data_IF_814091952485
#
_entry.id   IF_814091952485
#
_cell.length_a   1.000
_cell.length_b   1.000
_cell.length_c   1.000
_cell.angle_alpha   90.00
_cell.angle_beta   90.00
_cell.angle_gamma   90.00
#
_symmetry.space_group_name_H-M   'P 1'
#
loop_
_entity.id
_entity.type
_entity.pdbx_description
1 polymer ?
#
# COMPACT_ATOMS: atom_id res chain seq x y z
N UNK A 1 49.22 26.97 4.16
CA UNK A 1 48.96 25.38 5.33
C UNK A 1 47.50 26.53 5.66
N UNK A 2 46.27 25.58 4.56
CA UNK A 2 45.20 26.03 4.45
C UNK A 2 44.68 24.98 6.00
N UNK A 3 44.15 26.38 7.03
CA UNK A 3 43.45 26.19 8.29
C UNK A 3 41.85 25.11 7.74
N UNK A 4 42.04 23.91 8.12
CA UNK A 4 40.55 23.63 7.77
C UNK A 4 39.85 23.79 9.09
N UNK A 5 38.89 24.68 8.44
CA UNK A 5 37.78 25.36 9.48
C UNK A 5 37.04 24.07 9.60
N UNK A 6 36.99 23.32 10.28
CA UNK A 6 36.26 22.25 11.12
C UNK A 6 35.09 22.50 11.72
N UNK A 7 34.23 22.71 11.08
CA UNK A 7 32.86 23.28 12.18
C UNK A 7 32.88 22.35 12.97
N UNK A 8 32.95 22.24 13.79
CA UNK A 8 32.45 22.03 15.26
C UNK A 8 30.54 21.58 15.14
N UNK A 9 30.32 20.22 14.39
CA UNK A 9 28.81 19.83 14.60
C UNK A 9 28.42 19.58 16.28
N UNK A 10 27.52 20.60 16.68
CA UNK A 10 27.61 20.27 18.23
C UNK A 10 26.21 19.16 18.42
N UNK A 11 26.30 17.86 18.39
CA UNK A 11 25.36 17.47 18.63
C UNK A 11 25.02 17.23 20.19
N UNK A 12 23.95 17.60 20.07
CA UNK A 12 23.19 17.43 21.25
C UNK A 12 22.37 16.52 21.38
N UNK A 13 22.95 15.45 22.34
CA UNK A 13 21.96 13.94 22.78
C UNK A 13 20.99 14.72 22.95
N UNK A 14 19.77 13.61 22.78
CA UNK A 14 18.51 14.01 23.54
C UNK A 14 18.17 13.31 24.93
N UNK A 15 17.77 13.80 25.76
CA UNK A 15 18.00 13.63 27.29
C UNK A 15 17.32 12.24 27.38
N UNK A 16 18.02 11.87 28.64
CA UNK A 16 17.87 10.36 29.31
C UNK A 16 16.02 10.16 29.09
N UNK A 17 15.58 10.99 29.23
CA UNK A 17 14.02 10.60 29.73
C UNK A 17 13.39 10.84 27.63
N UNK A 18 13.72 10.90 26.66
CA UNK A 18 13.22 11.33 25.69
C UNK A 18 14.16 9.53 24.43
N UNK A 19 14.86 9.66 24.90
CA UNK A 19 15.25 8.01 25.14
C UNK A 19 14.74 6.55 25.38
N UNK A 20 14.37 7.13 26.50
CA UNK A 20 13.30 6.01 27.23
C UNK A 20 12.17 5.85 27.08
N UNK A 21 11.66 7.40 26.23
CA UNK A 21 10.23 6.91 26.05
C UNK A 21 10.50 6.02 24.94
N UNK A 22 11.28 6.60 23.94
CA UNK A 22 11.54 6.10 22.33
C UNK A 22 11.56 4.35 22.11
N UNK A 23 12.39 4.06 23.38
CA UNK A 23 12.62 2.62 23.82
C UNK A 23 11.70 1.84 24.21
N UNK A 24 10.68 2.57 25.23
CA UNK A 24 9.39 1.55 25.10
C UNK A 24 8.53 1.57 24.22
N UNK A 25 8.09 2.81 23.99
CA UNK A 25 7.80 2.69 22.15
C UNK A 25 8.00 1.77 21.07
N UNK A 26 9.63 2.07 21.19
CA UNK A 26 10.01 0.94 20.27
C UNK A 26 9.38 -0.30 20.65
N UNK A 27 10.01 -1.22 21.93
CA UNK A 27 9.65 -2.49 22.44
C UNK A 27 8.47 -3.01 21.55
N UNK A 28 7.43 -2.28 22.18
CA UNK A 28 5.75 -2.67 21.79
C UNK A 28 5.57 -2.80 20.64
N UNK A 29 6.26 -1.78 19.19
CA UNK A 29 6.03 -1.91 18.25
C UNK A 29 6.86 -3.24 17.63
N UNK A 30 8.06 -3.34 18.15
CA UNK A 30 8.80 -4.75 17.96
C UNK A 30 8.20 -6.08 18.63
N UNK A 31 7.96 -6.29 19.51
CA UNK A 31 7.39 -7.37 20.23
C UNK A 31 6.29 -7.79 19.51
N UNK A 32 5.03 -7.04 18.76
CA UNK A 32 4.11 -6.71 18.44
C UNK A 32 4.28 -7.70 17.32
N UNK A 33 5.79 -7.93 16.20
CA UNK A 33 6.10 -8.29 15.10
C UNK A 33 7.14 -10.01 15.86
N UNK A 34 7.02 -10.29 16.93
CA UNK A 34 7.74 -11.44 17.32
C UNK A 34 9.07 -11.03 17.81
N UNK A 35 9.68 -9.87 17.78
CA UNK A 35 11.12 -9.72 17.87
C UNK A 35 11.41 -9.52 19.61
N UNK A 36 11.44 -10.36 20.38
CA UNK A 36 11.52 -10.27 21.55
C UNK A 36 12.56 -9.01 22.18
N UNK A 37 11.66 -7.69 22.27
CA UNK A 37 12.75 -6.71 23.14
C UNK A 37 12.42 -6.62 24.48
N UNK A 38 13.26 -6.54 24.88
CA UNK A 38 13.37 -6.23 26.54
C UNK A 38 14.53 -4.66 27.33
N UNK A 39 13.59 -4.17 27.51
CA UNK A 39 14.74 -2.58 27.65
C UNK A 39 14.27 -2.59 29.39
N UNK A 40 15.98 -2.86 30.11
CA UNK A 40 16.43 -2.44 31.34
C UNK A 40 16.68 -1.46 31.76
N UNK A 41 16.25 -0.80 32.78
CA UNK A 41 16.76 0.78 32.74
C UNK A 41 17.17 0.13 34.45
N UNK A 42 18.77 0.26 34.42
CA UNK A 42 19.03 0.61 36.39
C UNK A 42 19.93 1.72 36.17
N UNK A 43 20.27 1.97 37.59
CA UNK A 43 20.23 3.51 38.15
C UNK A 43 21.09 4.31 37.09
N UNK A 44 21.87 3.67 36.66
CA UNK A 44 22.76 4.59 35.70
C UNK A 44 23.28 4.03 34.20
N UNK A 45 22.59 3.01 33.81
CA UNK A 45 22.80 2.35 32.74
C UNK A 45 21.81 1.59 32.06
N UNK A 46 21.37 1.28 30.65
CA UNK A 46 20.50 0.71 29.74
C UNK A 46 21.22 -0.39 29.25
N UNK A 47 20.64 -1.27 29.48
CA UNK A 47 20.59 -2.50 28.89
C UNK A 47 19.15 -3.29 28.04
N UNK A 48 19.61 -3.74 26.77
CA UNK A 48 18.48 -3.80 25.55
C UNK A 48 18.66 -5.54 25.45
N UNK A 49 17.85 -6.29 26.05
CA UNK A 49 18.06 -7.63 25.11
C UNK A 49 17.15 -7.93 23.82
N UNK A 50 17.34 -8.17 22.98
CA UNK A 50 16.79 -8.92 21.68
C UNK A 50 17.10 -9.53 21.17
N UNK A 51 15.79 -10.30 20.57
CA UNK A 51 15.78 -11.58 20.14
C UNK A 51 14.65 -11.26 18.69
N UNK A 52 15.72 -11.37 17.49
CA UNK A 52 14.93 -11.36 16.23
C UNK A 52 13.79 -12.46 16.09
N UNK A 53 12.72 -12.31 15.84
CA UNK A 53 11.81 -13.68 14.97
C UNK A 53 12.64 -14.05 14.06
N UNK A 54 13.13 -15.74 14.02
CA UNK A 54 13.10 -16.10 12.89
C UNK A 54 12.20 -16.31 11.96
N UNK A 55 12.07 -15.41 10.97
CA UNK A 55 11.60 -15.65 9.71
C UNK A 55 11.79 -16.66 9.05
N UNK A 56 13.20 -17.32 8.67
CA UNK A 56 13.39 -18.04 8.17
C UNK A 56 13.13 -19.48 8.49
N UNK A 57 13.19 -19.99 9.92
CA UNK A 57 12.22 -21.55 10.74
C UNK A 57 10.74 -21.57 10.62
N UNK A 58 10.36 -20.07 10.76
CA UNK A 58 8.89 -19.94 10.89
C UNK A 58 8.48 -20.42 9.90
N UNK A 59 6.99 -21.40 9.45
CA UNK A 59 5.88 -21.38 8.57
C UNK A 59 5.23 -20.56 7.59
N UNK A 60 4.90 -20.64 6.36
CA UNK A 60 4.33 -19.62 6.22
C UNK A 60 2.91 -19.40 6.65
N UNK A 61 2.70 -20.39 7.25
CA UNK A 61 1.33 -19.85 8.18
C UNK A 61 1.48 -19.38 9.24
N UNK A 62 2.21 -19.23 10.04
CA UNK A 62 3.12 -18.75 11.48
C UNK A 62 3.08 -17.13 11.18
N UNK A 63 3.84 -17.14 9.91
CA UNK A 63 4.26 -15.45 9.76
C UNK A 63 2.80 -14.86 9.39
N UNK A 64 2.41 -15.21 8.55
CA UNK A 64 0.75 -14.79 7.89
C UNK A 64 0.48 -14.88 9.26
N UNK A 65 -0.18 -15.72 10.59
CA UNK A 65 -1.04 -15.26 11.68
C UNK A 65 -0.36 -13.79 12.33
N UNK A 66 1.15 -13.98 12.43
CA UNK A 66 1.52 -13.16 13.11
C UNK A 66 1.22 -11.48 13.04
N UNK A 67 1.54 -11.45 11.38
CA UNK A 67 1.17 -10.14 10.43
C UNK A 67 0.06 -9.84 10.30
N UNK A 68 -0.46 -10.78 10.61
CA UNK A 68 -2.52 -10.43 10.36
C UNK A 68 -2.60 -10.16 12.01
N UNK A 69 -2.01 -10.43 12.89
CA UNK A 69 -2.26 -10.02 14.27
C UNK A 69 -1.52 -8.52 15.00
N UNK A 70 -0.41 -8.51 14.03
CA UNK A 70 0.39 -7.03 14.19
C UNK A 70 -0.26 -6.02 13.62
N UNK A 71 -1.52 -6.15 12.17
CA UNK A 71 -1.98 -5.31 11.39
C UNK A 71 -3.03 -4.97 11.79
N UNK A 72 -3.53 -6.38 12.47
CA UNK A 72 -4.95 -5.39 13.47
C UNK A 72 -5.02 -5.10 14.55
N UNK A 73 -4.26 -4.63 14.92
CA UNK A 73 -3.78 -4.31 16.48
C UNK A 73 -3.42 -2.80 16.06
N UNK A 74 -2.42 -2.57 15.07
CA UNK A 74 -1.99 -1.19 14.11
C UNK A 74 -3.24 -0.48 13.72
N UNK A 75 -4.03 -1.36 13.08
CA UNK A 75 -5.60 -0.94 12.75
C UNK A 75 -6.42 -0.38 13.71
N UNK A 76 -7.01 -1.30 14.75
CA UNK A 76 -7.65 -0.45 16.20
C UNK A 76 -6.91 0.67 16.72
N UNK A 77 -5.55 0.27 16.66
CA UNK A 77 -4.94 2.09 17.39
C UNK A 77 -5.17 3.11 16.17
N UNK A 78 -5.09 3.21 15.01
CA UNK A 78 -5.34 4.33 14.15
C UNK A 78 -6.95 4.35 13.97
N UNK A 79 -7.68 3.05 14.42
CA UNK A 79 -9.48 3.80 14.23
C UNK A 79 -9.52 4.06 15.65
N UNK A 80 -8.79 4.41 16.45
CA UNK A 80 -9.44 4.22 18.09
C UNK A 80 -8.67 5.91 18.01
N UNK A 81 -7.88 6.51 17.63
CA UNK A 81 -7.14 7.95 17.11
C UNK A 81 -8.95 8.99 17.71
N UNK A 82 -8.83 9.49 18.56
CA UNK A 82 -9.98 10.49 18.76
C UNK A 82 -10.59 11.13 17.13
N UNK A 83 -9.35 11.70 16.57
CA UNK A 83 -10.24 12.23 14.76
C UNK A 83 -10.30 11.45 14.13
N UNK A 84 -10.05 10.28 14.23
CA UNK A 84 -10.38 8.68 13.16
C UNK A 84 -11.83 8.36 13.98
N UNK A 85 -12.02 8.07 14.76
CA UNK A 85 -13.38 7.70 16.15
C UNK A 85 -14.27 8.34 14.98
N UNK A 86 -14.44 9.81 15.46
CA UNK A 86 -15.39 11.13 14.94
C UNK A 86 -15.36 10.95 13.99
N UNK A 87 -14.80 10.61 12.86
CA UNK A 87 -15.01 10.51 11.35
C UNK A 87 -15.81 9.35 11.06
N UNK A 88 -15.36 8.29 11.34
CA UNK A 88 -15.98 6.77 11.29
C UNK A 88 -17.55 7.03 11.58
N UNK A 89 -17.67 7.05 12.84
CA UNK A 89 -19.09 7.86 13.30
C UNK A 89 -19.78 8.58 13.26
N UNK A 90 -19.32 9.73 12.13
CA UNK A 90 -20.58 10.66 11.31
C UNK A 90 -21.05 10.00 9.89
N UNK A 91 -19.50 9.13 9.59
CA UNK A 91 -19.96 8.49 8.07
C UNK A 91 -20.62 7.42 8.71
N UNK A 92 -20.67 6.55 9.26
CA UNK A 92 -21.86 5.65 9.38
C UNK A 92 -22.92 5.75 9.87
N UNK A 93 -23.25 7.09 10.63
CA UNK A 93 -24.60 7.94 10.84
C UNK A 93 -25.07 8.60 9.32
N UNK A 94 -23.85 8.21 8.35
CA UNK A 94 -24.39 8.93 7.49
C UNK A 94 -24.95 8.00 6.13
N UNK A 95 -23.99 8.15 5.31
CA UNK A 95 -24.17 7.20 3.71
C UNK A 95 -23.48 5.68 3.69
N UNK A 96 -22.63 5.62 4.50
CA UNK A 96 -21.97 4.40 4.79
C UNK A 96 -22.83 3.47 4.84
N UNK A 97 -24.42 2.71 5.46
CA UNK A 97 -24.50 2.10 5.62
C UNK A 97 -25.78 1.73 4.14
N UNK A 98 -25.54 2.88 3.50
CA UNK A 98 -26.44 2.78 2.00
C UNK A 98 -25.56 2.63 0.97
N UNK A 99 -24.14 2.46 1.07
CA UNK A 99 -23.18 2.33 0.07
C UNK A 99 -22.88 0.96 0.13
N UNK A 100 -22.99 0.06 1.11
CA UNK A 100 -22.61 -1.27 1.46
C UNK A 100 -23.80 -2.12 0.67
N UNK A 101 -23.72 -3.55 0.05
CA UNK A 101 -24.33 -4.43 -0.58
C UNK A 101 -25.14 -4.75 1.09
N UNK A 102 -26.58 -5.29 0.77
CA UNK A 102 -27.16 -6.61 1.62
C UNK A 102 -26.48 -7.80 0.95
N UNK A 103 -26.32 -8.86 1.74
CA UNK A 103 -25.92 -9.98 0.93
C UNK A 103 -27.24 -10.65 0.09
N UNK A 104 -28.31 -10.51 0.24
CA UNK A 104 -29.69 -10.56 -0.23
C UNK A 104 -29.96 -9.81 -1.63
N UNK A 105 -29.20 -8.81 -1.85
CA UNK A 105 -29.50 -7.83 -2.55
C UNK A 105 -28.49 -7.62 -3.53
N UNK A 106 -27.54 -8.62 -3.81
CA UNK A 106 -27.06 -8.79 -4.49
C UNK A 106 -27.00 -10.00 -5.48
N UNK A 107 -27.66 -9.60 -7.15
CA UNK A 107 -27.38 -10.99 -7.91
C UNK A 107 -26.23 -10.93 -8.86
N UNK A 108 -25.77 -12.02 -8.59
CA UNK A 108 -23.93 -12.61 -9.42
C UNK A 108 -24.40 -11.72 -10.49
N UNK A 109 -25.60 -12.47 -11.41
CA UNK A 109 -25.04 -12.39 -12.76
C UNK A 109 -25.34 -10.55 -13.01
N UNK A 110 -26.29 -9.77 -12.80
CA UNK A 110 -26.44 -8.80 -12.58
C UNK A 110 -25.11 -7.59 -12.69
N UNK A 111 -24.20 -8.30 -11.43
CA UNK A 111 -23.10 -7.48 -11.10
C UNK A 111 -22.14 -6.29 -12.38
N UNK A 112 -22.29 -5.07 -12.12
CA UNK A 112 -21.85 -4.40 -13.55
C UNK A 112 -20.85 -3.27 -12.65
N UNK A 113 -19.63 -3.35 -12.80
CA UNK A 113 -18.49 -2.24 -12.46
C UNK A 113 -18.62 -1.31 -13.55
N UNK A 114 -18.77 -0.32 -12.29
CA UNK A 114 -18.19 1.37 -13.24
C UNK A 114 -17.46 1.74 -11.91
N UNK A 115 -16.27 2.07 -12.82
CA UNK A 115 -14.29 2.79 -11.87
C UNK A 115 -15.24 4.45 -12.09
N UNK A 116 -15.92 4.87 -10.61
CA UNK A 116 -15.89 6.42 -10.73
C UNK A 116 -14.41 7.43 -9.98
N UNK A 117 -13.78 8.15 -10.43
CA UNK A 117 -12.69 8.67 -9.72
C UNK A 117 -13.24 9.81 -8.95
N UNK A 118 -12.40 9.73 -7.59
CA UNK A 118 -12.94 10.47 -6.17
C UNK A 118 -11.88 11.76 -6.66
N UNK A 119 -13.32 13.04 -7.06
CA UNK A 119 -12.89 14.37 -7.20
C UNK A 119 -13.35 15.37 -5.79
N UNK A 120 -14.67 15.03 -5.61
CA UNK A 120 -15.37 15.71 -4.47
C UNK A 120 -14.71 15.43 -3.58
N UNK A 121 -15.03 15.99 -2.25
CA UNK A 121 -14.86 16.03 -0.94
C UNK A 121 -15.42 14.85 -0.11
N UNK A 122 -16.65 14.63 -0.62
CA UNK A 122 -17.60 13.70 -0.65
C UNK A 122 -17.01 12.31 -0.79
N UNK A 123 -16.74 11.97 -2.22
CA UNK A 123 -15.69 11.09 -2.45
C UNK A 123 -14.85 10.23 -2.21
N UNK A 124 -13.93 11.10 -1.73
CA UNK A 124 -12.96 11.72 -0.86
C UNK A 124 -12.83 10.91 0.64
N UNK A 125 -14.29 11.50 1.36
CA UNK A 125 -14.38 10.76 2.71
C UNK A 125 -14.97 9.45 2.42
N UNK A 126 -15.79 9.23 1.44
CA UNK A 126 -16.49 7.40 1.40
C UNK A 126 -14.93 6.54 0.98
N UNK A 127 -13.82 7.07 0.21
CA UNK A 127 -12.70 6.19 -0.30
C UNK A 127 -11.73 5.95 0.97
N UNK A 128 -11.82 7.63 1.94
CA UNK A 128 -11.15 7.51 3.19
C UNK A 128 -11.64 6.24 4.44
N UNK A 129 -13.05 6.30 4.57
CA UNK A 129 -13.37 5.41 4.91
C UNK A 129 -13.76 3.72 4.94
N UNK A 130 -13.60 3.89 3.50
CA UNK A 130 -13.54 2.24 3.28
C UNK A 130 -11.85 1.56 3.44
N UNK A 131 -11.03 2.99 2.87
CA UNK A 131 -9.66 2.76 3.44
C UNK A 131 -9.18 1.88 4.53
N UNK A 132 -10.11 2.20 5.56
CA UNK A 132 -9.41 1.20 6.72
C UNK A 132 -10.06 -0.11 6.53
N UNK A 133 -10.66 -0.62 5.57
CA UNK A 133 -10.94 -2.00 5.66
C UNK A 133 -9.45 -2.76 4.64
N UNK A 134 -8.62 -2.21 4.45
CA UNK A 134 -7.07 -2.75 4.06
C UNK A 134 -6.93 -2.62 5.60
N UNK A 135 -6.28 -3.99 5.38
CA UNK A 135 -5.22 -4.68 6.54
C UNK A 135 -3.92 -4.40 7.03
N UNK A 136 -3.20 -3.94 6.08
CA UNK A 136 -2.17 -2.92 6.06
C UNK A 136 -2.56 -1.57 6.61
N UNK A 137 -1.53 -1.33 7.25
CA UNK A 137 -2.27 0.21 7.99
C UNK A 137 -1.18 1.55 6.84
N UNK A 138 -2.05 2.00 7.03
CA UNK A 138 -2.28 3.27 5.94
C UNK A 138 -2.03 4.80 6.04
N UNK A 139 -0.70 5.19 5.33
CA UNK A 139 -0.28 6.47 5.59
C UNK A 139 -1.05 7.32 4.18
N UNK A 140 -1.51 8.35 4.35
CA UNK A 140 -1.86 9.56 2.38
C UNK A 140 -0.22 9.59 2.73
N UNK A 141 -0.10 9.42 1.00
CA UNK A 141 1.09 9.94 0.66
C UNK A 141 1.10 11.08 0.04
N UNK A 142 2.17 11.85 -0.25
CA UNK A 142 2.22 12.90 -0.71
C UNK A 142 2.95 12.79 -2.00
N UNK A 143 2.45 13.60 -3.48
CA UNK A 143 3.07 14.09 -4.38
C UNK A 143 1.58 13.30 -5.44
N UNK A 144 1.77 12.15 -6.66
CA UNK A 144 1.29 12.11 -7.46
C UNK A 144 0.18 11.05 -6.62
N UNK A 145 -1.14 10.97 -6.72
CA UNK A 145 -2.01 10.03 -6.47
C UNK A 145 -3.24 10.67 -6.77
N UNK A 146 -4.69 9.37 -6.70
CA UNK A 146 -6.21 9.61 -7.07
C UNK A 146 -6.39 7.85 -6.64
N UNK A 147 -7.49 8.28 -6.36
CA UNK A 147 -8.36 7.21 -5.73
C UNK A 147 -9.37 7.08 -6.66
N UNK A 148 -9.81 5.98 -6.87
CA UNK A 148 -11.41 5.64 -7.62
C UNK A 148 -12.49 4.88 -6.15
N UNK A 149 -13.45 4.35 -6.72
CA UNK A 149 -14.59 3.88 -6.35
C UNK A 149 -14.99 2.87 -7.38
N UNK A 150 -15.29 1.75 -6.89
CA UNK A 150 -15.92 0.47 -8.27
C UNK A 150 -17.38 0.51 -7.49
N UNK A 151 -18.43 1.41 -8.08
CA UNK A 151 -19.54 0.92 -7.86
C UNK A 151 -20.41 -0.68 -8.80
N UNK A 152 -21.40 -1.40 -8.14
CA UNK A 152 -21.60 -2.11 -8.98
C UNK A 152 -23.25 -1.00 -9.14
N UNK A 153 -23.24 -0.89 -10.38
CA UNK A 153 -24.38 -0.24 -10.88
C UNK A 153 -25.64 -1.24 -11.83
N UNK A 154 -25.18 -2.70 -11.52
CA UNK A 154 -26.15 -3.28 -11.93
C UNK A 154 -27.15 -4.23 -11.53
N UNK A 155 -27.24 -3.80 -10.25
CA UNK A 155 -28.18 -4.02 -9.14
C UNK A 155 -29.44 -3.00 -8.84
N UNK A 156 -30.20 -2.71 -8.21
CA UNK A 156 -31.56 -2.28 -7.89
C UNK A 156 -30.81 -0.85 -7.31
N UNK A 157 -29.87 -0.92 -6.36
CA UNK A 157 -29.24 0.42 -5.87
C UNK A 157 -28.10 0.30 -6.27
N UNK A 158 -27.28 1.13 -6.25
CA UNK A 158 -26.15 1.11 -6.74
C UNK A 158 -25.55 0.79 -5.00
N UNK A 159 -24.04 -0.46 -5.38
CA UNK A 159 -23.35 -0.71 -4.26
C UNK A 159 -21.86 -0.38 -4.35
N UNK A 160 -20.98 -0.36 -2.83
CA UNK A 160 -19.82 -0.25 -3.49
C UNK A 160 -18.75 -1.87 -3.97
N UNK A 161 -18.68 -1.72 -4.85
CA UNK A 161 -17.87 -3.38 -4.76
C UNK A 161 -16.29 -3.51 -3.87
N UNK A 162 -15.30 -1.88 -4.17
CA UNK A 162 -14.18 -1.92 -3.94
C UNK A 162 -13.88 -0.28 -4.60
N UNK A 163 -12.24 -0.48 -3.93
CA UNK A 163 -11.85 0.72 -3.95
C UNK A 163 -10.19 1.17 -4.43
N UNK A 164 -9.76 1.36 -5.62
CA UNK A 164 -8.60 1.43 -6.08
C UNK A 164 -7.84 2.60 -5.49
N UNK A 165 -6.70 3.12 -4.90
CA UNK A 165 -5.95 4.07 -4.73
C UNK A 165 -4.04 3.57 -5.05
N UNK A 166 -4.28 5.14 -6.16
CA UNK A 166 -2.76 4.93 -6.91
C UNK A 166 -1.86 6.04 -5.98
N UNK A 167 -0.92 5.76 -5.79
CA UNK A 167 0.06 6.72 -5.40
C UNK A 167 1.44 7.28 -6.23
N UNK A 168 2.30 7.92 -6.28
CA UNK A 168 3.65 7.84 -7.16
C UNK A 168 4.37 6.83 -6.46
N UNK A 169 5.21 6.17 -7.25
CA UNK A 169 5.75 4.92 -6.99
C UNK A 169 7.10 5.08 -6.31
N UNK A 170 7.60 4.62 -5.07
CA UNK A 170 8.52 4.71 -4.52
C UNK A 170 10.01 5.37 -5.55
N UNK A 171 10.86 6.30 -4.76
CA UNK A 171 12.00 6.26 -5.92
C UNK A 171 12.86 5.29 -5.97
N UNK A 172 13.06 4.35 -4.64
CA UNK A 172 13.98 3.39 -4.60
C UNK A 172 13.17 2.01 -4.28
N UNK A 173 13.27 1.24 -5.42
CA UNK A 173 12.57 -0.21 -5.54
C UNK A 173 13.64 -1.04 -6.45
N UNK A 174 14.79 -1.84 -5.25
CA UNK A 174 15.77 -2.92 -6.32
C UNK A 174 14.90 -3.86 -7.55
N UNK A 175 13.74 -4.23 -6.82
CA UNK A 175 13.45 -5.51 -7.94
C UNK A 175 12.81 -4.79 -9.07
N UNK A 176 12.14 -3.94 -8.81
CA UNK A 176 11.40 -3.11 -10.13
C UNK A 176 12.80 -2.30 -10.91
N UNK A 177 13.73 -1.76 -9.59
CA UNK A 177 14.97 -1.30 -10.76
C UNK A 177 15.28 -1.92 -11.82
N UNK A 178 15.68 -3.43 -11.29
CA UNK A 178 16.15 -4.64 -11.95
C UNK A 178 15.60 -4.85 -13.13
N UNK A 179 14.05 -5.50 -12.72
CA UNK A 179 13.32 -6.03 -13.54
C UNK A 179 13.45 -5.15 -15.24
N UNK A 180 13.04 -3.79 -14.64
CA UNK A 180 13.25 -2.70 -15.76
C UNK A 180 14.31 -2.13 -16.65
N UNK A 181 15.35 -2.64 -15.63
CA UNK A 181 16.74 -2.29 -16.03
C UNK A 181 17.23 -0.63 -16.12
N UNK A 182 16.53 -0.38 -14.66
CA UNK A 182 16.75 1.05 -14.14
C UNK A 182 17.63 1.12 -13.47
N UNK A 183 18.98 -0.10 -13.17
CA UNK A 183 20.32 -0.15 -12.23
C UNK A 183 21.09 -0.57 -13.34
N UNK A 184 22.42 -0.63 -12.62
CA UNK A 184 23.66 -1.10 -13.27
C UNK A 184 23.54 -0.23 -14.83
N UNK A 185 23.34 0.74 -14.98
CA UNK A 185 24.23 1.38 -16.05
C UNK A 185 25.46 2.64 -15.92
N UNK A 186 26.22 2.29 -16.40
CA UNK A 186 27.09 2.45 -16.29
C UNK A 186 27.01 4.34 -16.18
N UNK A 187 26.55 5.06 -16.78
CA UNK A 187 26.21 6.30 -16.78
C UNK A 187 25.45 6.58 -15.75
N UNK A 188 25.51 7.55 -14.37
CA UNK A 188 24.84 8.14 -13.19
C UNK A 188 23.68 9.21 -13.89
N UNK A 189 23.98 9.83 -14.69
CA UNK A 189 23.12 10.48 -15.58
C UNK A 189 22.03 9.78 -16.78
N UNK A 190 22.16 9.07 -17.36
CA UNK A 190 21.66 7.77 -17.73
C UNK A 190 20.10 6.89 -17.19
N UNK A 191 21.04 6.64 -15.71
CA UNK A 191 20.15 5.70 -15.06
C UNK A 191 18.91 6.83 -14.54
N UNK A 192 19.74 8.05 -14.08
CA UNK A 192 18.68 8.93 -13.11
C UNK A 192 17.48 9.16 -14.06
N UNK A 193 17.49 9.34 -15.58
CA UNK A 193 16.80 10.21 -16.62
C UNK A 193 16.03 8.74 -17.09
N UNK A 194 16.06 7.78 -17.21
CA UNK A 194 15.37 6.56 -17.60
C UNK A 194 14.67 6.71 -16.41
N UNK A 195 15.25 6.31 -14.98
CA UNK A 195 14.13 5.90 -13.62
C UNK A 195 13.12 7.31 -13.79
N UNK A 196 13.84 8.56 -13.81
CA UNK A 196 12.73 9.76 -13.47
C UNK A 196 11.73 9.58 -14.77
N UNK A 197 11.74 9.46 -16.04
CA UNK A 197 11.19 9.46 -17.04
C UNK A 197 10.04 7.86 -16.83
N UNK A 198 10.62 6.78 -16.02
CA UNK A 198 9.92 5.64 -15.60
C UNK A 198 8.76 6.11 -14.88
N UNK A 199 9.21 6.60 -13.51
CA UNK A 199 8.85 6.87 -12.90
C UNK A 199 7.27 7.57 -12.73
N UNK A 200 7.46 8.78 -14.23
CA UNK A 200 6.49 9.37 -14.26
C UNK A 200 5.32 8.80 -15.05
N UNK A 201 5.46 7.64 -15.71
CA UNK A 201 4.33 6.85 -16.39
C UNK A 201 4.38 5.51 -15.26
N UNK A 202 4.16 5.49 -14.45
CA UNK A 202 3.94 4.38 -13.59
C UNK A 202 3.46 5.19 -12.33
N UNK A 203 2.48 4.37 -10.92
CA UNK A 203 2.06 4.36 -10.28
C UNK A 203 2.47 2.94 -9.24
N UNK A 204 1.85 3.35 -8.03
CA UNK A 204 2.15 2.08 -6.86
C UNK A 204 0.78 1.90 -7.07
N UNK A 205 -0.20 1.19 -6.84
CA UNK A 205 -1.39 0.47 -6.35
C UNK A 205 -1.18 0.39 -4.74
N UNK A 206 -1.15 1.04 -3.96
CA UNK A 206 -1.39 1.34 -2.90
C UNK A 206 -2.38 0.87 -2.23
N UNK A 207 -3.62 1.59 -2.53
CA UNK A 207 -5.07 0.55 -1.60
C UNK A 207 -5.69 -0.48 -2.85
N UNK A 208 -6.00 -1.58 -2.52
CA UNK A 208 -6.60 -2.27 -3.17
C UNK A 208 -7.34 -2.68 -2.55
N UNK A 209 -8.80 -2.99 -2.22
CA UNK A 209 -9.96 -3.12 -1.29
C UNK A 209 -11.40 -4.16 -1.97
N UNK A 210 -11.89 -5.11 -1.91
CA UNK A 210 -13.25 -5.65 -1.94
C UNK A 210 -14.32 -5.17 -0.67
N UNK A 211 -15.13 -4.96 -0.73
CA UNK A 211 -16.16 -4.38 0.15
C UNK A 211 -17.03 -5.74 0.58
N UNK A 212 -17.16 -6.61 1.40
CA UNK A 212 -18.13 -7.20 1.94
C UNK A 212 -19.58 -6.71 1.40
N UNK A 213 -20.32 -7.79 0.37
CA UNK A 213 -20.03 -9.09 0.43
C UNK A 213 -19.31 -9.20 -0.95
N UNK A 214 -18.62 -8.60 -2.11
CA UNK A 214 -18.05 -8.63 -3.06
C UNK A 214 -16.93 -9.37 -3.04
N UNK A 215 -16.11 -9.16 -1.92
CA UNK A 215 -14.81 -9.80 -0.97
C UNK A 215 -15.88 -11.46 -1.32
N UNK A 216 -15.98 -12.08 -1.51
CA UNK A 216 -16.54 -13.31 -0.65
C UNK A 216 -17.19 -13.50 -2.44
N UNK A 217 -17.10 -12.99 -3.25
CA UNK A 217 -17.50 -12.96 -4.65
C UNK A 217 -15.80 -12.76 -5.37
N UNK A 218 -14.61 -12.85 -5.11
CA UNK A 218 -13.31 -12.49 -5.60
C UNK A 218 -13.30 -11.40 -6.34
N UNK A 219 -14.38 -10.18 -5.57
CA UNK A 219 -14.44 -8.91 -6.44
C UNK A 219 -13.00 -8.13 -5.30
N UNK A 220 -11.44 -8.54 -5.04
CA UNK A 220 -10.54 -8.05 -4.77
C UNK A 220 -9.42 -8.47 -6.05
N UNK A 221 -10.15 -9.55 -6.95
CA UNK A 221 -9.81 -10.10 -7.94
C UNK A 221 -9.84 -8.93 -9.23
N UNK A 222 -11.39 -8.64 -9.44
CA UNK A 222 -12.34 -7.64 -10.17
C UNK A 222 -11.32 -6.25 -9.83
N UNK A 223 -11.19 -5.99 -8.98
CA UNK A 223 -10.70 -4.24 -8.45
C UNK A 223 -9.13 -4.60 -8.85
N UNK A 224 -8.08 -5.70 -8.94
CA UNK A 224 -7.16 -5.68 -9.34
C UNK A 224 -7.21 -5.55 -11.21
N UNK A 225 -7.68 -6.10 -12.00
CA UNK A 225 -8.10 -5.69 -12.68
C UNK A 225 -8.64 -4.69 -13.87
N UNK A 226 -9.48 -4.33 -12.91
CA UNK A 226 -10.19 -2.38 -13.10
C UNK A 226 -9.45 -1.40 -13.00
N UNK A 227 -7.86 -1.81 -12.03
CA UNK A 227 -6.56 -1.23 -12.01
C UNK A 227 -6.01 -0.30 -13.14
N UNK A 228 -5.96 -0.95 -14.19
CA UNK A 228 -5.84 -0.40 -15.53
C UNK A 228 -6.74 -0.27 -16.27
N UNK A 229 -7.79 -0.69 -16.16
CA UNK A 229 -9.35 -0.17 -16.95
C UNK A 229 -9.12 1.10 -17.28
N UNK A 230 -9.77 1.79 -18.57
CA UNK A 230 -9.90 2.41 -19.24
C UNK A 230 -10.04 3.94 -19.03
N UNK A 231 -10.85 3.85 -17.68
CA UNK A 231 -11.04 4.93 -16.53
C UNK A 231 -9.93 5.82 -15.85
N UNK A 232 -9.28 4.67 -15.83
CA UNK A 232 -7.88 4.83 -14.59
C UNK A 232 -7.00 5.53 -16.05
N UNK A 233 -6.93 5.08 -16.80
CA UNK A 233 -6.01 5.45 -18.16
C UNK A 233 -6.40 6.96 -18.67
N UNK A 234 -7.88 7.19 -18.82
CA UNK A 234 -7.78 8.60 -19.16
C UNK A 234 -7.58 9.41 -18.40
N UNK A 235 -8.40 9.20 -16.98
CA UNK A 235 -7.87 10.23 -15.56
C UNK A 235 -5.96 10.39 -15.45
N UNK A 236 -5.62 9.44 -15.45
CA UNK A 236 -3.74 9.72 -15.34
C UNK A 236 -3.58 10.19 -16.65
N UNK A 237 -3.86 9.69 -17.56
CA UNK A 237 -3.27 10.35 -18.77
C UNK A 237 -3.74 12.39 -19.20
N UNK A 238 -4.96 12.40 -18.69
CA UNK A 238 -5.27 14.11 -18.75
C UNK A 238 -4.78 14.83 -17.16
N UNK A 239 -4.66 13.88 -16.02
CA UNK A 239 -4.38 14.57 -15.00
C UNK A 239 -2.76 14.63 -15.10
N UNK A 240 -1.77 13.75 -15.48
CA UNK A 240 -0.58 13.61 -15.84
C UNK A 240 0.16 13.99 -16.51
N UNK A 241 -0.64 14.22 -18.34
CA UNK A 241 -0.01 14.31 -19.76
C UNK A 241 0.98 13.43 -19.79
N UNK A 242 0.54 12.16 -19.72
CA UNK A 242 1.83 11.11 -20.05
C UNK A 242 0.68 9.78 -19.54
N UNK A 243 1.18 8.74 -20.15
CA UNK A 243 -0.06 7.37 -20.11
C UNK A 243 1.03 6.50 -18.89
N UNK A 244 -0.25 5.92 -18.51
CA UNK A 244 0.52 4.89 -17.23
C UNK A 244 0.14 3.72 -17.81
N UNK A 245 1.94 3.44 -17.98
CA UNK A 245 1.86 2.00 -18.74
C UNK A 245 2.38 1.10 -17.64
N UNK A 246 2.30 0.77 -16.33
CA UNK A 246 2.46 0.15 -15.26
C UNK A 246 2.58 0.54 -14.25
N UNK A 247 1.63 -0.43 -12.98
CA UNK A 247 1.61 -0.07 -11.45
C UNK A 247 2.32 -0.95 -10.63
N UNK A 248 2.70 -0.64 -9.72
CA UNK A 248 3.63 -1.60 -9.06
C UNK A 248 2.78 -2.12 -7.49
N UNK A 249 2.95 -2.51 -6.72
CA UNK A 249 2.69 -3.11 -5.65
C UNK A 249 2.90 -4.41 -4.80
N UNK A 250 3.17 -4.15 -3.55
CA UNK A 250 3.32 -5.00 -2.69
C UNK A 250 2.82 -6.22 -2.49
N UNK A 251 2.68 -7.18 -1.88
CA UNK A 251 1.61 -8.50 -1.06
C UNK A 251 1.93 -7.12 0.20
N UNK A 252 0.97 -7.65 1.17
CA UNK A 252 0.55 -7.47 2.77
C UNK A 252 1.12 -8.74 3.57
N UNK A 253 1.01 -10.09 2.95
CA UNK A 253 1.39 -11.13 3.79
C UNK A 253 2.02 -12.04 2.82
N UNK A 254 3.82 -12.01 3.10
CA UNK A 254 4.75 -13.32 2.25
C UNK A 254 5.05 -12.69 0.27
N UNK A 255 5.18 -13.93 0.32
CA UNK A 255 5.74 -13.51 -1.33
C UNK A 255 4.78 -13.48 -2.38
N UNK A 256 3.25 -14.15 -2.23
CA UNK A 256 2.59 -14.70 -3.33
C UNK A 256 0.70 -13.65 -2.52
N UNK A 257 0.27 -13.13 -3.12
CA UNK A 257 -1.38 -12.39 -3.31
C UNK A 257 -2.52 -12.65 -4.22
N UNK A 258 -3.38 -14.01 -4.04
CA UNK A 258 -3.68 -14.42 -4.90
C UNK A 258 -4.73 -13.16 -5.74
N UNK A 259 -5.14 -12.36 -5.23
CA UNK A 259 -5.89 -11.17 -6.03
C UNK A 259 -4.64 -11.03 -7.28
N UNK A 260 -3.79 -10.96 -7.48
CA UNK A 260 -2.84 -10.66 -8.83
C UNK A 260 -2.46 -12.11 -9.13
N UNK A 261 -2.51 -12.90 -8.69
CA UNK A 261 -1.68 -14.43 -9.82
C UNK A 261 -2.82 -14.49 -10.69
N UNK A 262 -2.48 -14.92 -11.99
CA UNK A 262 -3.50 -15.95 -12.84
C UNK A 262 -4.59 -14.93 -13.60
N UNK A 263 -4.24 -13.74 -14.10
CA UNK A 263 -5.25 -13.45 -14.75
C UNK A 263 -4.55 -12.86 -15.96
N UNK A 264 -5.04 -13.76 -17.24
CA UNK A 264 -4.32 -14.01 -18.14
C UNK A 264 -5.02 -12.73 -19.08
N UNK A 265 -4.18 -12.29 -19.86
CA UNK A 265 -4.73 -10.97 -20.52
C UNK A 265 -5.37 -11.53 -21.56
N UNK A 266 -4.60 -12.80 -22.51
CA UNK A 266 -5.53 -13.76 -23.62
C UNK A 266 -6.76 -13.63 -23.71
N UNK A 267 -7.02 -13.84 -22.45
CA UNK A 267 -8.66 -14.24 -22.14
C UNK A 267 -9.74 -13.44 -21.78
N UNK A 268 -9.00 -12.28 -22.07
CA UNK A 268 -10.37 -11.01 -21.72
C UNK A 268 -10.67 -10.59 -23.37
N UNK A 269 -12.22 -10.71 -23.43
CA UNK A 269 -12.44 -10.54 -24.66
C UNK A 269 -12.21 -9.47 -25.31
N UNK A 270 -11.48 -9.26 -25.52
CA UNK A 270 -10.80 -7.59 -26.71
C UNK A 270 -10.74 -7.93 -28.00
N UNK A 271 -11.16 -6.68 -28.63
CA UNK A 271 -10.73 -6.52 -30.11
C UNK A 271 -9.06 -7.01 -29.97
N UNK A 272 -8.61 -7.76 -30.98
CA UNK A 272 -7.16 -8.54 -31.63
C UNK A 272 -6.20 -7.78 -30.44
N UNK A 273 -5.76 -7.09 -29.44
CA UNK A 273 -5.09 -6.50 -29.30
C UNK A 273 -4.35 -7.30 -28.00
N UNK A 274 -5.04 -8.21 -27.52
CA UNK A 274 -4.34 -9.55 -26.43
C UNK A 274 -4.16 -11.11 -26.99
N UNK A 275 -5.06 -11.19 -27.89
CA UNK A 275 -5.70 -12.42 -28.64
C UNK A 275 -3.98 -13.56 -28.61
N UNK A 276 -3.36 -12.86 -28.87
CA UNK A 276 -1.90 -13.33 -29.20
C UNK A 276 -0.64 -13.14 -27.84
N UNK A 277 -1.28 -12.98 -26.91
CA UNK A 277 -0.40 -12.39 -25.67
C UNK A 277 -0.13 -12.90 -24.68
N UNK A 278 0.61 -13.98 -24.35
CA UNK A 278 0.65 -15.12 -23.47
C UNK A 278 0.64 -14.54 -22.17
N UNK A 279 0.43 -13.16 -21.78
CA UNK A 279 1.16 -12.52 -20.13
C UNK A 279 -0.06 -12.66 -19.46
N UNK A 280 0.58 -12.33 -18.14
CA UNK A 280 -0.49 -11.73 -16.97
C UNK A 280 -0.70 -10.62 -16.84
N UNK A 281 -1.76 -9.73 -16.46
CA UNK A 281 -1.95 -8.67 -15.94
C UNK A 281 -0.73 -8.28 -15.10
N UNK A 282 -0.79 -8.69 -14.08
CA UNK A 282 0.42 -9.13 -12.85
C UNK A 282 1.32 -10.13 -12.93
N UNK A 283 2.27 -9.69 -12.42
CA UNK A 283 3.79 -10.60 -12.64
C UNK A 283 4.32 -10.35 -11.02
N UNK A 284 4.58 -11.16 -10.37
CA UNK A 284 5.81 -11.07 -9.29
C UNK A 284 7.40 -10.94 -9.72
N UNK A 285 7.56 -10.07 -10.16
CA UNK A 285 9.18 -9.36 -10.53
C UNK A 285 10.29 -9.57 -9.36
N UNK A 286 9.99 -10.07 -7.92
CA UNK A 286 10.80 -9.82 -6.79
C UNK A 286 10.38 -10.01 -5.50
N UNK A 287 11.09 -8.99 -4.42
CA UNK A 287 10.24 -9.20 -3.23
C UNK A 287 11.22 -7.84 -2.35
N UNK A 288 10.50 -7.45 -1.14
CA UNK A 288 11.18 -6.23 -0.47
C UNK A 288 12.04 -6.69 0.28
N UNK A 289 13.20 -6.03 0.08
CA UNK A 289 14.59 -6.01 1.23
C UNK A 289 13.84 -6.01 2.70
N UNK A 290 14.54 -6.77 3.71
CA UNK A 290 14.01 -7.14 4.52
C UNK A 290 13.37 -5.70 5.89
N UNK A 291 13.95 -4.40 5.61
CA UNK A 291 13.56 -3.86 6.40
C UNK A 291 12.22 -2.75 6.00
N UNK A 292 11.72 -3.03 7.38
CA UNK A 292 9.89 -2.15 6.92
C UNK A 292 9.78 -1.05 8.24
N UNK A 293 9.34 -0.01 7.73
CA UNK A 293 8.64 0.62 8.77
C UNK A 293 7.23 0.89 9.21
N UNK A 294 6.88 -0.40 8.26
CA UNK A 294 5.09 -0.33 7.90
C UNK A 294 4.75 -0.56 9.55
N UNK A 295 4.85 -1.22 10.24
CA UNK A 295 4.63 -2.29 11.41
C UNK A 295 5.08 -0.91 12.82
N UNK A 296 5.80 0.24 12.40
CA UNK A 296 6.25 1.08 14.06
C UNK A 296 4.81 2.36 13.77
N UNK A 297 4.08 1.95 14.94
CA UNK A 297 2.74 3.07 15.15
C UNK A 297 3.36 4.58 14.77
N UNK A 298 2.48 5.12 14.26
CA UNK A 298 2.56 6.53 14.67
C UNK A 298 3.20 7.36 15.70
N UNK A 299 2.81 7.10 16.79
CA UNK A 299 3.76 7.46 18.14
C UNK A 299 5.06 6.77 17.86
N UNK A 300 5.01 5.65 17.80
CA UNK A 300 6.89 5.37 18.12
C UNK A 300 7.44 6.56 17.18
N UNK A 301 6.73 6.73 15.87
CA UNK A 301 6.74 8.01 14.51
C UNK A 301 7.38 9.50 14.98
N UNK A 302 6.14 9.91 15.99
CA UNK A 302 6.21 11.15 16.43
C UNK A 302 6.90 11.50 17.70
N UNK A 303 7.10 10.24 18.67
CA UNK A 303 8.34 10.12 19.69
C UNK A 303 9.54 10.72 18.97
N UNK A 304 10.06 9.85 18.33
CA UNK A 304 11.57 9.72 17.28
C UNK A 304 11.65 10.83 17.18
N UNK A 305 10.26 11.88 15.88
CA UNK A 305 10.28 13.18 15.54
C UNK A 305 10.68 13.95 16.90
N UNK A 306 9.95 13.98 17.70
CA UNK A 306 10.28 15.02 19.33
C UNK A 306 11.43 14.79 19.91
N UNK A 307 12.45 13.60 19.77
CA UNK A 307 13.58 13.62 20.44
C UNK A 307 14.58 14.54 19.54
N UNK A 308 14.10 15.62 18.58
CA UNK A 308 14.80 16.33 17.67
C UNK A 308 13.96 17.54 17.40
N UNK A 309 13.23 17.84 17.83
CA UNK A 309 12.78 19.25 17.85
C UNK A 309 13.31 20.43 18.19
N UNK A 310 14.07 20.14 19.08
CA UNK A 310 14.52 21.64 19.79
C UNK A 310 16.33 21.56 19.69
N UNK A 311 16.42 20.36 18.52
CA UNK A 311 17.96 20.98 18.17
C UNK A 311 18.20 22.23 17.50
N UNK A 312 19.52 23.19 17.65
CA UNK A 312 19.82 23.98 16.28
C UNK A 312 19.95 23.34 15.24
N UNK A 313 18.93 23.67 14.13
CA UNK A 313 18.79 23.16 12.98
C UNK A 313 19.54 24.10 12.28
N UNK A 314 20.86 24.04 12.49
CA UNK A 314 22.26 24.66 11.62
C UNK A 314 22.46 23.77 10.32
N UNK A 315 21.51 24.02 9.14
CA UNK A 315 22.50 24.02 8.08
C UNK A 315 22.35 24.93 6.94
N UNK A 316 23.55 25.89 7.16
CA UNK A 316 23.80 26.73 5.83
C UNK A 316 23.35 26.31 4.30
N UNK A 317 22.52 26.23 3.73
CA UNK A 317 22.17 25.50 2.27
C UNK A 317 20.39 25.85 1.58
N UNK A 318 20.01 26.30 0.39
CA UNK A 318 19.15 26.98 -0.01
C UNK A 318 17.71 25.79 0.03
N UNK A 319 17.80 24.67 0.38
CA UNK A 319 16.83 23.86 0.51
C UNK A 319 16.20 23.80 1.67
N UNK A 320 14.63 24.52 1.34
CA UNK A 320 13.76 24.66 2.38
C UNK A 320 13.62 23.76 3.15
N UNK A 321 13.24 24.21 4.64
CA UNK A 321 13.60 23.53 5.87
C UNK A 321 12.47 22.13 5.53
N UNK A 322 12.80 20.89 5.24
CA UNK A 322 11.40 20.28 5.31
C UNK A 322 11.63 19.44 6.98
N UNK A 323 10.13 19.30 7.46
CA UNK A 323 10.56 17.92 8.97
C UNK A 323 11.13 16.74 8.67
N UNK A 324 11.81 16.57 9.33
CA UNK A 324 12.66 14.98 9.40
C UNK A 324 11.17 13.83 8.88
N UNK A 325 11.57 13.53 7.89
CA UNK A 325 10.44 12.41 7.45
C UNK A 325 10.31 11.16 8.27
N UNK A 326 9.23 9.92 8.96
CA UNK A 326 9.03 9.29 9.30
C UNK A 326 10.42 8.19 9.48
N UNK A 327 10.82 7.93 8.21
CA UNK A 327 11.93 7.28 7.98
C UNK A 327 13.45 7.91 8.70
N UNK A 328 13.81 9.46 8.53
CA UNK A 328 14.70 9.52 9.19
C UNK A 328 14.86 9.91 10.34
N UNK A 329 13.59 10.52 11.50
CA UNK A 329 13.34 10.38 12.63
C UNK A 329 13.47 9.08 13.19
N UNK A 330 13.17 8.08 12.32
CA UNK A 330 13.45 6.70 13.14
C UNK A 330 15.01 6.06 13.24
N UNK A 331 15.10 6.06 12.11
CA UNK A 331 16.60 6.07 11.59
C UNK A 331 17.65 6.61 12.72
N UNK A 332 16.98 7.82 12.93
CA UNK A 332 18.06 8.89 13.79
C UNK A 332 17.94 8.35 15.43
N UNK A 333 16.82 7.91 15.74
CA UNK A 333 16.52 8.08 16.82
C UNK A 333 16.90 6.62 17.36
N UNK A 334 17.36 5.61 16.39
CA UNK A 334 18.11 4.50 16.48
C UNK A 334 19.10 4.36 16.94
N UNK A 335 19.84 4.83 16.08
CA UNK A 335 21.72 5.35 16.05
C UNK A 335 21.71 6.33 17.13
N UNK A 336 20.80 7.00 17.96
CA UNK A 336 20.95 8.00 19.12
C UNK A 336 21.04 6.95 20.11
N UNK A 337 20.28 5.91 20.07
CA UNK A 337 19.98 4.85 21.50
C UNK A 337 21.05 3.80 21.06
N UNK A 338 21.83 3.64 20.23
CA UNK A 338 23.17 2.21 20.12
C UNK A 338 22.11 1.27 19.35
N UNK A 339 21.11 1.51 18.72
CA UNK A 339 20.82 0.29 18.04
C UNK A 339 21.06 0.75 16.52
N UNK A 340 20.68 -0.82 16.15
CA UNK A 340 21.32 -1.13 14.64
C UNK A 340 19.39 -1.01 14.01
N UNK A 341 19.60 -0.82 13.06
CA UNK A 341 18.66 -0.63 11.69
C UNK A 341 18.22 -1.92 11.67
N UNK A 342 19.07 -2.89 12.23
CA UNK A 342 18.42 -4.54 11.54
C UNK A 342 17.52 -5.21 13.01
N UNK A 343 17.04 -4.03 13.94
CA UNK A 343 16.02 -4.43 14.51
C UNK A 343 14.56 -4.11 13.98
N UNK A 344 14.47 -3.74 12.49
CA UNK A 344 13.28 -3.44 12.20
C UNK A 344 13.32 -4.21 10.86
N UNK A 345 14.12 -5.37 11.00
CA UNK A 345 13.85 -6.63 10.00
C UNK A 345 12.55 -7.27 9.78
N UNK A 346 11.99 -7.93 8.96
CA UNK A 346 10.93 -8.25 8.60
C UNK A 346 11.20 -9.49 7.37
N UNK A 347 10.17 -9.59 7.09
CA UNK A 347 9.77 -11.11 6.34
C UNK A 347 9.89 -10.42 4.85
N UNK A 348 10.48 -10.84 3.49
CA UNK A 348 9.83 -10.36 2.79
C UNK A 348 8.58 -10.54 1.85
N UNK A 349 8.51 -9.53 1.05
CA UNK A 349 7.01 -9.20 0.67
C UNK A 349 7.13 -9.25 -0.82
N UNK A 350 6.15 -9.95 -1.55
CA UNK A 350 6.39 -10.51 -3.03
C UNK A 350 5.75 -8.71 -3.74
N UNK A 351 6.81 -8.46 -4.50
CA UNK A 351 6.97 -6.88 -5.29
C UNK A 351 6.06 -7.80 -6.92
N UNK A 352 5.04 -7.09 -7.35
CA UNK A 352 4.61 -7.23 -8.52
C UNK A 352 4.26 -5.87 -9.32
N UNK A 353 4.62 -6.27 -10.42
CA UNK A 353 4.38 -5.07 -11.64
C UNK A 353 2.83 -6.06 -12.15
N UNK A 354 2.35 -4.80 -12.42
CA UNK A 354 0.58 -4.69 -13.47
C UNK A 354 0.74 -4.28 -14.63
N UNK A 355 0.36 -4.37 -16.01
CA UNK A 355 1.18 -4.14 -17.19
C UNK A 355 0.05 -4.92 -18.36
N UNK A 356 -0.55 -3.78 -19.14
CA UNK A 356 -1.50 -4.19 -19.94
C UNK A 356 -0.54 -5.05 -21.13
N UNK A 357 0.24 -4.75 -21.43
CA UNK A 357 1.21 -5.16 -22.91
C UNK A 357 3.12 -5.15 -22.68
N UNK A 358 3.61 -6.00 -23.60
CA UNK A 358 4.95 -6.17 -23.18
C UNK A 358 5.98 -4.68 -23.95
N UNK A 359 4.97 -4.07 -24.90
CA UNK A 359 5.45 -2.68 -25.31
C UNK A 359 5.55 -1.78 -24.45
N UNK A 360 4.47 -1.60 -23.59
CA UNK A 360 4.51 -1.20 -22.14
C UNK A 360 5.94 -1.07 -21.13
N UNK A 361 6.57 -1.94 -20.89
CA UNK A 361 7.32 -2.69 -20.66
C UNK A 361 8.90 -2.37 -21.02
N UNK A 362 8.73 -2.80 -22.66
CA UNK A 362 10.09 -2.06 -23.46
C UNK A 362 10.24 -0.52 -23.28
N UNK A 363 8.55 0.34 -23.67
CA UNK A 363 8.75 1.81 -23.32
C UNK A 363 9.93 2.29 -22.15
N UNK A 364 9.40 1.49 -20.96
CA UNK A 364 9.67 1.86 -19.36
C UNK A 364 11.43 1.76 -19.45
N UNK A 365 11.59 0.17 -19.94
CA UNK A 365 13.22 0.04 -19.74
C UNK A 365 13.94 0.16 -20.93
N UNK A 366 13.79 1.06 -21.94
CA UNK A 366 14.29 1.75 -23.25
C UNK A 366 14.24 3.26 -22.70
N UNK A 367 13.68 3.63 -21.60
CA UNK A 367 13.16 5.25 -21.18
C UNK A 367 12.99 5.73 -22.65
N UNK A 368 12.26 5.20 -23.44
CA UNK A 368 11.81 5.99 -24.79
C UNK A 368 10.79 7.10 -24.45
N UNK A 369 11.01 8.61 -24.72
CA UNK A 369 10.06 9.14 -25.06
C UNK A 369 8.79 9.48 -25.54
N UNK A 370 9.10 8.45 -26.58
CA UNK A 370 7.97 8.16 -27.97
C UNK A 370 7.35 6.80 -26.85
N UNK A 371 5.76 7.02 -26.74
CA UNK A 371 4.95 6.26 -26.97
C UNK A 371 3.64 5.75 -27.54
N UNK A 372 3.98 5.57 -28.46
CA UNK A 372 2.97 5.49 -29.77
C UNK A 372 2.89 3.99 -29.79
N UNK A 373 3.66 2.91 -29.62
CA UNK A 373 3.41 1.83 -29.40
C UNK A 373 2.67 1.40 -28.21
N UNK A 374 2.33 2.21 -27.05
CA UNK A 374 1.71 1.87 -25.72
C UNK A 374 0.33 1.57 -25.94
N UNK A 375 0.15 0.26 -25.56
CA UNK A 375 -1.45 -0.36 -25.63
C UNK A 375 -2.01 0.05 -24.21
N UNK A 376 -3.05 0.58 -24.24
CA UNK A 376 -3.66 0.85 -22.90
C UNK A 376 -4.99 0.41 -22.63
N UNK A 377 -5.52 0.47 -23.79
CA UNK A 377 -7.05 -0.01 -24.05
C UNK A 377 -7.68 -1.50 -23.03
N UNK A 378 -8.69 -1.09 -22.18
CA UNK A 378 -8.34 -2.55 -21.10
C UNK A 378 -10.42 -1.77 -20.55
N UNK A 379 -11.19 -1.99 -21.76
CA UNK A 379 -12.89 -1.94 -21.24
C UNK A 379 -13.06 -2.84 -20.09
N UNK A 380 -14.05 -2.00 -19.29
CA UNK A 380 -14.27 -2.38 -18.12
C UNK A 380 -15.47 -3.71 -18.22
N UNK A 381 -16.33 -3.41 -19.35
CA UNK A 381 -17.59 -4.76 -19.59
C UNK A 381 -16.69 -5.89 -20.17
N UNK A 382 -15.19 -5.56 -20.95
CA UNK A 382 -14.36 -7.34 -20.73
C UNK A 382 -14.01 -7.58 -20.14
N UNK A 383 -13.39 -6.81 -18.70
CA UNK A 383 -12.94 -6.97 -17.72
C UNK A 383 -14.37 -7.83 -16.78
N UNK A 384 -15.27 -7.61 -16.82
CA UNK A 384 -16.38 -7.99 -16.31
C UNK A 384 -16.62 -9.04 -16.60
N UNK A 385 -16.74 -9.69 -17.90
CA UNK A 385 -16.89 -10.79 -19.06
C UNK A 385 -15.71 -11.75 -18.38
N UNK A 386 -14.51 -11.35 -18.12
CA UNK A 386 -13.46 -12.04 -18.20
C UNK A 386 -13.52 -12.48 -16.54
N UNK A 387 -13.76 -11.41 -15.65
CA UNK A 387 -13.93 -11.74 -14.17
C UNK A 387 -15.02 -13.24 -14.04
N UNK A 388 -15.90 -12.79 -14.73
CA UNK A 388 -17.37 -13.08 -14.36
C UNK A 388 -17.08 -14.78 -14.56
N UNK A 389 -16.28 -14.81 -16.18
CA UNK A 389 -16.25 -16.63 -16.52
C UNK A 389 -14.72 -17.10 -16.15
N UNK A 390 -14.02 -16.38 -16.21
CA UNK A 390 -12.49 -16.89 -15.68
C UNK A 390 -12.54 -17.08 -14.33
N UNK A 391 -12.44 -16.11 -13.25
CA UNK A 391 -12.35 -16.02 -12.02
C UNK A 391 -13.81 -16.97 -10.83
N UNK A 392 -15.07 -16.21 -10.90
CA UNK A 392 -16.48 -16.22 -10.59
C UNK A 392 -16.97 -17.36 -11.14
N UNK A 393 -17.36 -17.91 -11.94
CA UNK A 393 -18.00 -19.13 -12.35
C UNK A 393 -17.20 -20.14 -12.20
N UNK A 394 -15.83 -20.61 -12.39
CA UNK A 394 -14.72 -21.49 -11.87
C UNK A 394 -14.48 -21.72 -10.66
N UNK A 395 -14.69 -20.61 -9.72
CA UNK A 395 -14.30 -20.90 -7.75
C UNK A 395 -15.07 -20.61 -7.10
N UNK A 396 -16.50 -20.11 -7.28
CA UNK A 396 -17.51 -19.85 -6.53
C UNK A 396 -18.19 -21.54 -6.03
N UNK A 397 -18.18 -21.57 -5.01
CA UNK A 397 -19.13 -22.58 -4.19
C UNK A 397 -19.51 -22.14 -3.07
N UNK A 398 -20.14 -23.77 -2.59
CA UNK A 398 -21.68 -23.33 -1.66
C UNK A 398 -20.91 -22.34 -0.28
N UNK A 399 -19.86 -22.43 0.08
CA UNK A 399 -19.44 -21.72 0.99
C UNK A 399 -19.61 -19.65 0.78
N UNK A 400 -18.53 -19.75 -0.55
CA UNK A 400 -19.06 -18.33 -0.96
C UNK A 400 -20.83 -17.99 -0.62
N UNK A 401 -21.15 -18.52 -1.26
CA UNK A 401 -22.47 -18.51 -1.69
C UNK A 401 -23.30 -18.06 -0.50
N UNK A 402 -23.16 -18.96 0.69
CA UNK A 402 -23.29 -18.91 2.28
C UNK A 402 -22.87 -17.89 3.01
N UNK A 403 -21.72 -17.21 3.15
CA UNK A 403 -21.13 -16.06 2.98
C UNK A 403 -22.01 -15.01 2.57
N UNK A 404 -22.36 -14.88 1.46
CA UNK A 404 -22.91 -13.90 0.43
C UNK A 404 -24.52 -14.01 1.11
N UNK A 405 -24.92 -14.97 1.52
CA UNK A 405 -26.40 -14.92 1.80
C UNK A 405 -26.44 -14.41 3.20
N UNK A 406 -25.32 -14.42 4.26
CA UNK A 406 -25.48 -14.50 5.74
C UNK A 406 -24.86 -13.13 5.82
N UNK A 407 -24.63 -11.82 4.91
CA UNK A 407 -23.67 -11.25 5.25
C UNK A 407 -24.80 -9.94 5.36
N UNK A 408 -24.42 -9.23 6.23
CA UNK A 408 -25.25 -8.00 7.35
C UNK A 408 -23.85 -6.76 7.01
N UNK A 409 -24.60 -6.03 7.48
CA UNK A 409 -24.02 -4.68 7.26
C UNK A 409 -23.41 -4.22 8.29
N UNK A 410 -24.11 -4.67 9.25
CA UNK A 410 -23.56 -4.19 10.57
C UNK A 410 -22.46 -4.74 10.97
N UNK A 411 -22.41 -6.27 10.42
CA UNK A 411 -21.35 -7.17 10.88
C UNK A 411 -19.60 -6.70 10.31
N UNK A 412 -19.92 -5.74 9.70
CA UNK A 412 -18.47 -4.83 8.89
C UNK A 412 -18.45 -3.57 9.64
N UNK A 413 -18.98 -2.79 10.01
CA UNK A 413 -18.66 -1.85 10.31
C UNK A 413 -17.68 -1.10 11.24
N UNK A 414 -17.12 -0.07 10.89
CA UNK A 414 -15.69 0.15 11.65
C UNK A 414 -15.84 0.48 12.76
N UNK A 415 -17.03 1.02 13.21
CA UNK A 415 -17.57 1.67 14.56
C UNK A 415 -16.72 0.23 15.39
N UNK A 416 -17.25 -0.77 15.23
CA UNK A 416 -16.79 -2.03 15.72
C UNK A 416 -15.61 -2.32 16.43
N UNK A 417 -14.74 -2.09 16.18
CA UNK A 417 -13.62 -1.84 16.20
C UNK A 417 -12.97 -0.44 17.35
N UNK A 418 -13.89 0.21 17.40
CA UNK A 418 -13.78 1.33 18.70
C UNK A 418 -14.04 0.89 20.22
N UNK A 419 -13.10 1.53 20.51
CA UNK A 419 -13.21 1.38 22.09
C UNK A 419 -14.80 2.14 22.68
N UNK A 420 -15.46 1.02 23.88
CA UNK A 420 -15.91 1.74 24.68
C UNK A 420 -15.78 2.52 25.38
N UNK A 421 -16.55 3.89 25.68
CA UNK A 421 -16.26 4.54 26.55
C UNK A 421 -16.25 4.03 27.88
#
# INVERSE_FOLDING_TARGET
MKASNMKKRLFISPCNEKRTEFLQSLQIDLNRIGHDMEFIEQENDIEIHFEPFDYESASDEEVKALMRSAFEELKKIKLNKESTKKFILKMEDGVIQNLIAKGSEVDIEKIKPEVRICESKEDKDIFRYFRYYQSVPNSPGVGRRFSAIIYDVGQKTERIIGIIGLQGAAYSSSSRDEYLKWSNIDSRAEEKRKKELGLRRTMQLAILTAIPPYNYLFGSKLAALLSLSNPIQEYFSDRYKTPLLAVFTTCAYGLHAAMYNRIQLRKIPSNDHYSYYDNELFERIGETNLFSQIMLSDKTAEIAKNMFSNLPNERQGLSFRTPLSKSRSISKALSVCGLNKKVLYMYPMGVYIGCLHENNLNILRNGSESINDAILDLDVDDVRKYWFSEVLNKKINSQNETLLKNHDVQSIMLSNYLEKD
#
